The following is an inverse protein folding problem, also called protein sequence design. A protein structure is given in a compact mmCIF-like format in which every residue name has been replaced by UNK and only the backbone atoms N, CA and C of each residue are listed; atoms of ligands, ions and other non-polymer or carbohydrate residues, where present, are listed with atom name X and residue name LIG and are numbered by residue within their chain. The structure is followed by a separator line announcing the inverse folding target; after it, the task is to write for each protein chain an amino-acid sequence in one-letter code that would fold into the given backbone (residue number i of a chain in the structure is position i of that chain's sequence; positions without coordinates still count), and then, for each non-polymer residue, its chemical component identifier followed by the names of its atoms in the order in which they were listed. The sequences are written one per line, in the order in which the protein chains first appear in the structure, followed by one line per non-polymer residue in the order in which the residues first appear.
data_IF_450456261394
#
_entry.id   IF_450456261394
#
_cell.length_a   1.000
_cell.length_b   1.000
_cell.length_c   1.000
_cell.angle_alpha   90.00
_cell.angle_beta   90.00
_cell.angle_gamma   90.00
#
_symmetry.space_group_name_H-M   'P 1'
#
loop_
_entity.id
_entity.type
_entity.pdbx_description
1 polymer ?
#
# COMPACT_ATOMS: atom_id res chain seq x y z
N UNK A 1 -53.15 18.98 39.50
CA UNK A 1 -52.63 18.40 40.61
C UNK A 1 -51.26 18.22 41.11
N UNK A 2 -50.47 18.84 41.26
CA UNK A 2 -50.13 19.11 42.79
C UNK A 2 -48.97 18.47 42.50
N UNK A 3 -47.44 18.65 43.34
CA UNK A 3 -46.86 19.74 43.44
C UNK A 3 -45.79 19.45 44.43
N UNK A 4 -44.35 20.21 43.79
CA UNK A 4 -43.83 20.82 44.65
C UNK A 4 -42.20 20.14 45.28
N UNK A 5 -41.16 20.46 45.20
CA UNK A 5 -40.46 21.73 45.52
C UNK A 5 -39.38 20.66 46.59
N UNK A 6 -38.17 20.76 46.77
CA UNK A 6 -37.39 21.80 46.48
C UNK A 6 -35.69 21.56 46.82
N UNK A 7 -35.28 22.47 46.88
CA UNK A 7 -33.86 23.52 47.35
C UNK A 7 -33.10 22.49 48.55
N UNK A 8 -31.82 22.65 48.47
CA UNK A 8 -30.96 23.91 48.14
C UNK A 8 -29.04 23.56 49.28
N UNK A 9 -28.53 23.93 47.92
CA UNK A 9 -27.12 24.76 48.30
C UNK A 9 -25.89 23.62 49.56
N UNK A 10 -24.70 23.98 49.28
CA UNK A 10 -23.79 25.03 49.16
C UNK A 10 -22.34 24.50 49.37
N UNK A 11 -21.82 25.21 48.02
CA UNK A 11 -19.98 25.42 48.59
C UNK A 11 -19.87 26.03 49.69
N UNK A 12 -18.60 26.56 49.90
CA UNK A 12 -17.22 25.66 49.60
C UNK A 12 -16.09 25.43 51.02
N UNK A 13 -15.04 24.90 50.69
CA UNK A 13 -14.07 25.30 51.75
C UNK A 13 -12.71 25.18 50.87
N UNK A 14 -11.84 26.55 50.71
CA UNK A 14 -10.30 26.20 50.08
C UNK A 14 -9.47 26.02 51.72
N UNK A 15 -8.59 25.36 51.45
CA UNK A 15 -7.40 25.42 52.58
C UNK A 15 -5.83 25.56 51.53
N UNK A 16 -5.07 26.36 51.66
CA UNK A 16 -3.62 26.72 51.42
C UNK A 16 -3.04 26.67 52.75
N UNK A 17 -2.34 25.96 52.16
CA UNK A 17 -1.03 26.12 53.64
C UNK A 17 0.57 25.87 52.97
N UNK A 18 1.68 27.01 53.44
CA UNK A 18 2.73 27.04 52.81
C UNK A 18 4.30 27.00 53.86
N UNK A 19 4.72 26.44 52.42
CA UNK A 19 5.85 26.65 52.32
C UNK A 19 6.85 26.14 53.88
N UNK A 20 7.46 25.57 53.66
CA UNK A 20 9.38 25.25 54.34
C UNK A 20 10.35 24.71 53.64
N UNK A 21 11.29 25.71 52.91
CA UNK A 21 12.54 25.58 52.38
C UNK A 21 12.92 24.77 54.23
N UNK A 22 14.27 23.28 53.43
CA UNK A 22 15.42 23.43 54.41
C UNK A 22 16.29 23.04 53.10
N UNK A 23 17.85 23.50 52.63
CA UNK A 23 19.13 22.98 52.23
C UNK A 23 19.68 22.43 52.66
N UNK A 24 20.19 21.23 51.99
CA UNK A 24 21.35 20.41 52.42
C UNK A 24 21.86 19.72 51.12
N UNK A 25 23.52 20.11 51.00
CA UNK A 25 24.27 19.59 49.73
C UNK A 25 24.59 18.14 49.14
N UNK A 26 24.82 18.02 48.06
CA UNK A 26 25.63 17.16 47.59
C UNK A 26 25.83 15.94 47.61
N UNK A 27 25.25 14.90 46.74
CA UNK A 27 26.67 14.45 46.14
C UNK A 27 25.86 13.46 45.14
N UNK A 28 27.29 13.61 43.98
CA UNK A 28 27.11 13.11 42.55
C UNK A 28 26.69 11.71 42.27
N UNK A 29 25.71 11.53 41.02
CA UNK A 29 25.37 10.28 40.83
C UNK A 29 24.68 10.73 39.29
N UNK A 30 25.27 9.69 38.41
CA UNK A 30 24.70 9.85 36.80
C UNK A 30 23.15 9.50 36.63
N UNK A 31 22.69 10.69 36.48
CA UNK A 31 21.18 10.42 35.99
C UNK A 31 21.46 10.50 34.46
N UNK A 32 21.20 9.56 33.50
CA UNK A 32 20.95 9.45 31.95
C UNK A 32 19.27 10.32 32.12
N UNK A 33 19.88 11.59 31.44
CA UNK A 33 18.73 12.11 30.80
C UNK A 33 18.06 11.18 29.49
N UNK A 34 16.90 10.75 29.47
CA UNK A 34 16.57 10.11 28.19
C UNK A 34 15.59 11.49 27.40
N UNK A 35 16.55 12.45 26.62
CA UNK A 35 16.28 13.19 26.23
C UNK A 35 15.25 12.54 24.77
N UNK A 36 14.23 12.58 24.92
CA UNK A 36 13.37 12.30 23.42
C UNK A 36 14.42 12.76 22.34
N UNK A 37 14.64 11.96 21.16
CA UNK A 37 14.93 12.44 20.19
C UNK A 37 14.00 12.57 19.50
N UNK A 38 13.53 14.27 18.74
CA UNK A 38 12.54 14.17 18.04
C UNK A 38 13.76 13.89 16.49
N UNK A 39 13.51 12.95 16.18
CA UNK A 39 14.60 12.32 14.96
C UNK A 39 13.47 13.32 13.41
N UNK A 40 14.47 14.36 13.63
CA UNK A 40 15.00 15.43 12.47
C UNK A 40 14.80 14.29 11.23
N UNK A 41 13.69 14.27 10.26
CA UNK A 41 14.29 13.61 9.11
C UNK A 41 15.18 13.95 8.40
N UNK A 42 16.54 12.84 8.20
CA UNK A 42 17.26 13.27 7.63
C UNK A 42 17.76 13.10 6.16
N UNK A 43 18.25 14.16 5.72
CA UNK A 43 17.93 14.30 4.16
C UNK A 43 18.71 12.55 3.56
N UNK A 44 18.42 12.20 2.24
CA UNK A 44 19.15 11.00 2.03
C UNK A 44 19.92 11.11 1.75
N UNK A 45 20.89 10.00 2.34
CA UNK A 45 22.62 9.81 2.20
C UNK A 45 22.70 9.41 0.79
N UNK A 46 22.08 10.07 0.26
CA UNK A 46 22.73 9.80 -1.36
C UNK A 46 23.73 9.46 -2.01
N UNK A 47 24.28 8.62 -2.73
CA UNK A 47 25.24 9.00 -3.30
C UNK A 47 26.29 9.66 -3.57
N UNK A 48 27.62 10.06 -2.65
CA UNK A 48 28.25 11.26 -2.59
C UNK A 48 28.48 12.05 -3.75
N UNK A 49 28.54 11.13 -5.09
CA UNK A 49 29.03 11.44 -6.25
C UNK A 49 28.00 12.25 -7.45
N UNK A 50 26.76 11.61 -7.21
CA UNK A 50 25.37 12.08 -8.26
C UNK A 50 25.05 13.24 -7.79
N UNK A 51 24.21 14.02 -8.50
CA UNK A 51 23.51 15.20 -8.75
C UNK A 51 22.46 14.99 -8.63
N UNK A 52 21.40 15.55 -7.70
CA UNK A 52 19.63 15.17 -7.30
C UNK A 52 19.10 16.07 -8.43
N UNK A 53 18.71 15.91 -8.88
CA UNK A 53 17.78 15.97 -10.01
C UNK A 53 16.83 17.49 -9.03
N UNK A 54 15.97 18.25 -9.66
CA UNK A 54 15.02 19.17 -9.41
C UNK A 54 14.35 18.23 -10.15
N UNK A 55 12.98 18.35 -9.42
CA UNK A 55 11.28 17.58 -9.91
C UNK A 55 10.64 18.22 -10.58
N UNK A 56 10.38 18.49 -11.68
CA UNK A 56 9.30 19.29 -12.62
C UNK A 56 8.19 18.23 -12.23
N UNK A 57 6.83 18.73 -11.83
CA UNK A 57 5.44 17.79 -11.65
C UNK A 57 4.55 18.77 -12.90
N UNK A 58 4.09 18.04 -13.58
CA UNK A 58 2.76 18.16 -14.60
C UNK A 58 1.56 17.36 -13.96
N UNK A 59 0.39 18.22 -14.18
CA UNK A 59 -0.97 17.50 -14.07
C UNK A 59 -1.22 17.03 -15.28
N UNK A 60 -1.14 16.14 -15.53
CA UNK A 60 -1.63 15.23 -16.63
C UNK A 60 -3.77 15.35 -17.18
N UNK A 61 -4.13 14.86 -16.14
CA UNK A 61 -5.40 14.76 -15.58
C UNK A 61 -5.90 15.58 -14.91
N UNK A 62 -7.27 16.47 -14.07
CA UNK A 62 -7.53 16.58 -12.84
C UNK A 62 -9.07 16.15 -13.10
N UNK A 63 -9.64 16.79 -11.48
CA UNK A 63 -10.98 16.11 -10.99
C UNK A 63 -11.42 14.97 -11.91
N UNK A 64 -10.20 14.26 -10.66
CA UNK A 64 -10.78 12.76 -10.93
C UNK A 64 -11.10 12.25 -9.40
N UNK A 65 -11.95 11.11 -9.69
CA UNK A 65 -12.46 10.88 -8.11
C UNK A 65 -11.76 9.23 -7.48
N UNK A 66 -10.92 9.34 -6.78
CA UNK A 66 -10.54 8.27 -5.81
C UNK A 66 -9.52 7.11 -6.87
N UNK A 67 -8.87 7.41 -7.99
CA UNK A 67 -7.67 6.67 -8.93
C UNK A 67 -6.75 6.03 -8.22
N UNK A 68 -6.86 4.65 -8.13
CA UNK A 68 -6.28 3.51 -7.38
C UNK A 68 -5.35 3.10 -7.79
N UNK A 69 -4.98 2.56 -9.19
CA UNK A 69 -3.83 2.45 -10.19
C UNK A 69 -3.50 2.99 -11.36
N UNK A 70 -2.73 2.69 -11.63
CA UNK A 70 -2.42 3.13 -13.43
C UNK A 70 -1.12 2.00 -13.39
N UNK A 71 -1.15 2.28 -15.03
CA UNK A 71 -0.35 1.43 -15.82
C UNK A 71 0.03 2.49 -17.14
N UNK A 72 1.33 2.26 -17.41
CA UNK A 72 2.05 3.08 -18.84
C UNK A 72 2.03 2.04 -20.29
N UNK A 73 1.25 1.52 -20.97
CA UNK A 73 1.79 1.51 -22.24
C UNK A 73 3.33 1.87 -22.80
N UNK A 74 3.29 1.05 -23.53
CA UNK A 74 4.84 0.90 -24.54
C UNK A 74 4.53 1.84 -25.51
N UNK A 75 3.35 2.54 -25.87
CA UNK A 75 2.98 3.75 -26.62
C UNK A 75 2.87 4.70 -26.20
N UNK A 76 3.30 5.12 -25.20
CA UNK A 76 3.13 6.14 -24.25
C UNK A 76 1.59 5.94 -23.52
N UNK A 77 0.65 5.27 -23.88
CA UNK A 77 -0.63 5.64 -23.27
C UNK A 77 -0.64 5.54 -21.73
N UNK A 78 -1.04 6.24 -20.48
CA UNK A 78 -1.28 5.66 -19.44
C UNK A 78 -2.38 5.06 -19.44
N UNK A 79 -2.84 4.40 -18.70
CA UNK A 79 -4.26 3.40 -18.53
C UNK A 79 -4.19 3.67 -16.76
N UNK A 80 -5.62 4.00 -16.40
CA UNK A 80 -5.55 4.07 -14.94
C UNK A 80 -7.60 4.07 -14.59
N UNK A 81 -7.48 3.81 -13.18
CA UNK A 81 -8.77 3.22 -12.58
C UNK A 81 -9.10 4.36 -12.03
N UNK A 82 -10.53 4.49 -10.97
CA UNK A 82 -11.33 5.03 -10.14
C UNK A 82 -11.64 3.63 -9.57
N UNK A 83 -11.78 3.88 -8.52
CA UNK A 83 -12.12 2.69 -7.24
C UNK A 83 -13.59 2.77 -7.39
N UNK A 84 -14.48 3.72 -7.44
CA UNK A 84 -15.91 3.48 -7.50
C UNK A 84 -16.50 3.02 -9.08
N UNK A 85 -15.56 2.52 -9.81
CA UNK A 85 -15.98 2.15 -10.70
C UNK A 85 -15.44 2.74 -12.52
N UNK A 86 -14.68 2.44 -13.46
CA UNK A 86 -14.40 3.25 -14.27
C UNK A 86 -12.75 3.15 -14.90
N UNK A 87 -12.69 3.21 -15.83
CA UNK A 87 -11.04 2.93 -16.67
C UNK A 87 -10.91 4.11 -17.46
N UNK A 88 -9.95 4.92 -17.91
CA UNK A 88 -9.42 5.64 -18.41
C UNK A 88 -8.41 5.59 -19.16
N UNK A 89 -8.33 6.48 -20.13
CA UNK A 89 -6.90 6.39 -21.02
C UNK A 89 -6.39 7.70 -21.16
N UNK A 90 -5.19 8.36 -20.86
CA UNK A 90 -4.84 9.22 -20.77
C UNK A 90 -3.49 8.97 -22.25
N UNK A 91 -4.11 9.59 -23.68
CA UNK A 91 -3.05 9.33 -24.74
C UNK A 91 -2.07 10.15 -24.86
N UNK A 92 -1.27 9.68 -25.55
CA UNK A 92 0.36 10.81 -26.34
C UNK A 92 -0.27 11.91 -26.53
N UNK A 93 -1.20 12.35 -27.16
CA UNK A 93 -1.75 13.42 -27.59
C UNK A 93 -2.22 14.52 -26.46
N UNK A 94 -2.40 13.77 -25.38
CA UNK A 94 -2.80 14.40 -24.64
C UNK A 94 -4.28 14.31 -23.96
N UNK A 95 -4.93 13.76 -24.70
CA UNK A 95 -6.35 12.87 -25.02
C UNK A 95 -6.58 12.35 -23.44
N UNK A 96 -7.42 12.81 -22.82
CA UNK A 96 -8.46 11.59 -21.97
C UNK A 96 -9.60 10.86 -22.71
N UNK A 97 -9.50 9.83 -22.91
CA UNK A 97 -10.61 8.76 -23.05
C UNK A 97 -11.18 7.98 -21.95
N UNK A 98 -12.29 7.42 -21.95
CA UNK A 98 -13.06 6.39 -21.17
C UNK A 98 -13.03 5.52 -21.89
N UNK A 99 -12.61 4.02 -21.09
CA UNK A 99 -12.65 3.18 -21.63
C UNK A 99 -14.63 2.48 -21.09
N UNK A 100 -15.23 2.02 -22.30
CA UNK A 100 -16.20 1.56 -22.03
C UNK A 100 -15.82 -0.25 -21.45
N UNK A 101 -16.35 -0.28 -20.15
CA UNK A 101 -16.18 -1.71 -19.67
C UNK A 101 -17.17 -1.87 -19.10
N UNK A 102 -17.18 -3.24 -18.48
CA UNK A 102 -18.54 -4.02 -17.92
C UNK A 102 -18.44 -4.02 -16.41
N UNK A 103 -18.76 -2.98 -15.40
CA UNK A 103 -18.47 -2.94 -13.97
C UNK A 103 -20.30 -3.16 -13.68
N UNK A 104 -21.02 -3.49 -14.21
CA UNK A 104 -22.48 -3.78 -13.12
C UNK A 104 -22.19 -4.50 -12.00
N UNK A 105 -21.56 -5.47 -11.55
CA UNK A 105 -20.95 -6.40 -10.67
C UNK A 105 -20.27 -5.81 -9.75
N UNK A 106 -19.37 -4.84 -9.72
CA UNK A 106 -18.79 -3.79 -8.66
C UNK A 106 -19.33 -3.91 -7.66
N UNK A 107 -18.35 -4.09 -6.67
CA UNK A 107 -18.81 -3.88 -4.82
C UNK A 107 -18.24 -2.55 -4.62
N UNK A 108 -18.21 -1.74 -4.87
CA UNK A 108 -17.69 -0.41 -4.47
C UNK A 108 -17.88 0.19 -2.51
N UNK A 109 -17.42 -0.47 -1.81
CA UNK A 109 -17.60 0.36 -0.38
C UNK A 109 -16.40 0.38 0.28
N UNK A 110 -16.52 1.46 0.84
CA UNK A 110 -15.48 1.43 1.96
C UNK A 110 -13.70 2.00 1.24
N UNK A 111 -12.73 0.33 1.27
CA UNK A 111 -11.68 1.10 1.05
C UNK A 111 -12.04 -0.02 -0.39
N UNK A 112 -12.25 -1.15 -0.32
CA UNK A 112 -12.83 -1.86 -1.64
C UNK A 112 -13.63 -1.11 -2.70
N UNK A 113 -13.05 -1.82 -4.02
CA UNK A 113 -13.78 -1.04 -5.03
C UNK A 113 -12.81 -1.65 -6.63
N UNK A 114 -13.12 -0.96 -7.69
CA UNK A 114 -11.71 -1.05 -8.64
C UNK A 114 -10.42 -0.72 -7.84
N UNK A 115 -9.78 -1.33 -7.93
CA UNK A 115 -8.32 -1.86 -7.21
C UNK A 115 -6.97 -1.50 -7.86
N UNK A 116 -6.19 -2.95 -7.71
CA UNK A 116 -5.03 -3.36 -8.82
C UNK A 116 -5.56 -2.88 -10.06
N UNK A 117 -4.49 -2.72 -10.81
CA UNK A 117 -4.10 -2.63 -12.50
C UNK A 117 -2.82 -2.46 -12.87
N UNK A 118 -2.82 -3.97 -13.75
CA UNK A 118 -1.96 -4.21 -14.72
C UNK A 118 -1.82 -4.46 -15.92
N UNK A 119 -0.67 -4.47 -16.92
CA UNK A 119 -0.62 -4.52 -18.03
C UNK A 119 0.03 -5.87 -18.00
N UNK A 120 -0.19 -6.44 -19.06
CA UNK A 120 0.40 -7.72 -19.05
C UNK A 120 1.80 -7.56 -19.88
N UNK A 121 2.94 -8.07 -19.94
CA UNK A 121 4.17 -7.55 -19.92
C UNK A 121 4.32 -7.46 -21.85
N UNK A 122 3.06 -8.28 -22.31
CA UNK A 122 3.03 -8.39 -23.54
C UNK A 122 1.91 -7.96 -24.24
N UNK A 123 1.44 -6.74 -23.66
CA UNK A 123 0.69 -6.00 -23.77
C UNK A 123 0.56 -5.44 -25.31
N UNK A 124 1.80 -4.51 -26.06
CA UNK A 124 1.91 -4.44 -26.64
C UNK A 124 0.98 -5.39 -28.40
N UNK A 125 0.98 -6.64 -28.10
CA UNK A 125 0.87 -8.00 -29.22
C UNK A 125 -0.68 -8.33 -28.40
N UNK A 126 -0.73 -8.60 -27.19
CA UNK A 126 -2.13 -9.38 -26.53
C UNK A 126 -3.04 -8.49 -26.31
N UNK A 127 -3.13 -7.10 -26.02
CA UNK A 127 -3.80 -6.01 -24.98
C UNK A 127 -4.13 -6.48 -23.74
N UNK A 128 -3.58 -7.82 -23.63
CA UNK A 128 -4.28 -7.82 -21.95
C UNK A 128 -3.67 -7.44 -21.00
N UNK A 129 -5.01 -6.98 -20.24
CA UNK A 129 -4.33 -6.52 -18.50
C UNK A 129 -5.25 -7.02 -17.58
N UNK A 130 -5.61 -7.04 -16.22
CA UNK A 130 -6.01 -7.42 -15.20
C UNK A 130 -5.68 -6.26 -14.19
N UNK A 131 -7.04 -6.20 -13.63
CA UNK A 131 -7.63 -5.94 -12.31
C UNK A 131 -8.20 -6.06 -11.28
N UNK A 132 -7.72 -6.10 -10.15
CA UNK A 132 -8.30 -6.50 -9.05
C UNK A 132 -9.48 -5.67 -8.08
N UNK A 133 -11.16 -6.57 -8.31
CA UNK A 133 -12.19 -5.76 -7.75
C UNK A 133 -13.12 -6.14 -7.03
N UNK A 134 -13.60 -5.45 -6.04
CA UNK A 134 -14.51 -6.58 -5.06
C UNK A 134 -15.65 -6.84 -6.15
N UNK A 135 -16.41 -7.84 -5.90
CA UNK A 135 -17.60 -8.46 -6.80
C UNK A 135 -19.05 -8.46 -5.62
N UNK A 136 -19.98 -8.06 -6.39
CA UNK A 136 -20.99 -7.95 -5.62
C UNK A 136 -22.31 -8.88 -5.48
N UNK A 137 -21.55 -9.75 -6.13
CA UNK A 137 -22.66 -11.37 -6.47
C UNK A 137 -22.47 -12.32 -5.37
N UNK A 138 -23.46 -13.44 -5.73
CA UNK A 138 -23.11 -14.36 -4.47
C UNK A 138 -23.06 -13.48 -3.11
N UNK A 139 -22.17 -14.48 -2.16
CA UNK A 139 -22.09 -14.03 -1.12
C UNK A 139 -20.75 -12.62 -1.18
N UNK A 140 -20.51 -12.32 -2.60
CA UNK A 140 -19.33 -11.45 -2.61
C UNK A 140 -17.85 -11.82 -2.45
N UNK A 141 -17.03 -11.56 -3.05
CA UNK A 141 -15.79 -11.49 -2.71
C UNK A 141 -15.05 -9.97 -3.66
N UNK A 142 -13.30 -10.26 -3.00
CA UNK A 142 -12.15 -9.53 -4.01
C UNK A 142 -11.91 -11.11 -5.09
N UNK A 143 -12.06 -10.41 -6.25
CA UNK A 143 -11.45 -11.17 -7.32
C UNK A 143 -10.34 -10.81 -8.55
N UNK A 144 -9.32 -11.49 -9.02
CA UNK A 144 -8.82 -10.43 -10.19
C UNK A 144 -9.52 -11.27 -11.89
N UNK A 145 -9.71 -10.19 -12.42
CA UNK A 145 -10.03 -10.37 -13.63
C UNK A 145 -9.07 -10.00 -15.24
N UNK A 146 -8.94 -10.77 -15.91
CA UNK A 146 -8.30 -10.55 -17.07
C UNK A 146 -8.88 -9.47 -18.05
N UNK A 147 -8.40 -8.68 -18.73
CA UNK A 147 -9.05 -7.72 -19.53
C UNK A 147 -8.59 -7.82 -21.21
N UNK A 148 -9.22 -8.02 -22.00
CA UNK A 148 -8.68 -7.35 -23.64
C UNK A 148 -9.17 -5.79 -23.76
N UNK A 149 -8.20 -4.96 -24.31
CA UNK A 149 -8.16 -3.68 -24.75
C UNK A 149 -8.26 -3.35 -25.75
N UNK A 150 -9.24 -2.83 -26.46
CA UNK A 150 -9.30 -2.54 -27.77
C UNK A 150 -8.40 -1.39 -28.53
N UNK A 151 -7.68 -2.14 -29.53
CA UNK A 151 -6.35 -1.39 -29.94
C UNK A 151 -6.37 0.39 -29.92
N UNK A 152 -7.75 0.88 -29.78
CA UNK A 152 -8.04 2.76 -29.59
C UNK A 152 -8.25 3.09 -28.10
N UNK A 153 -8.09 2.08 -27.19
CA UNK A 153 -8.70 2.34 -25.85
C UNK A 153 -9.53 2.57 -25.51
N UNK A 154 -10.81 2.45 -26.96
CA UNK A 154 -12.05 3.16 -26.23
C UNK A 154 -13.10 2.23 -25.65
N UNK A 155 -12.34 0.50 -25.70
CA UNK A 155 -13.29 -0.13 -24.62
C UNK A 155 -12.41 -1.39 -24.42
N UNK A 156 -12.80 -1.93 -23.40
CA UNK A 156 -12.37 -3.03 -22.86
C UNK A 156 -12.97 -4.35 -22.41
N UNK A 157 -12.84 -5.66 -23.41
CA UNK A 157 -14.04 -6.56 -23.03
C UNK A 157 -13.49 -7.86 -21.62
N UNK A 158 -13.71 -8.50 -20.87
CA UNK A 158 -13.40 -9.68 -20.32
C UNK A 158 -13.26 -10.72 -20.84
N UNK A 159 -11.94 -11.18 -20.79
CA UNK A 159 -11.19 -12.59 -21.51
C UNK A 159 -11.83 -13.55 -20.27
N UNK A 160 -11.47 -13.64 -18.54
CA UNK A 160 -11.68 -14.67 -17.80
C UNK A 160 -12.28 -13.67 -16.49
N UNK A 161 -13.19 -14.30 -16.33
CA UNK A 161 -13.61 -13.71 -14.87
C UNK A 161 -14.86 -14.86 -14.49
N UNK A 162 -13.91 -15.39 -13.21
CA UNK A 162 -12.86 -14.72 -12.63
C UNK A 162 -11.60 -15.17 -12.82
N UNK A 163 -10.19 -14.68 -12.80
CA UNK A 163 -8.79 -15.37 -13.06
C UNK A 163 -8.82 -16.15 -11.68
N UNK A 164 -8.61 -15.50 -10.50
CA UNK A 164 -8.79 -15.30 -9.15
C UNK A 164 -9.50 -15.30 -8.22
N UNK A 165 -10.27 -15.66 -7.49
CA UNK A 165 -11.36 -15.44 -6.86
C UNK A 165 -11.41 -16.14 -5.30
N UNK A 166 -12.53 -15.74 -4.23
CA UNK A 166 -12.60 -16.10 -2.94
C UNK A 166 -11.52 -14.88 -2.43
N UNK A 167 -11.14 -14.18 -2.44
CA UNK A 167 -10.04 -13.18 -1.82
C UNK A 167 -11.31 -12.90 -0.59
N UNK A 168 -11.34 -12.37 0.50
CA UNK A 168 -12.40 -12.54 1.33
C UNK A 168 -12.89 -10.82 1.15
N UNK A 169 -14.33 -10.78 1.31
CA UNK A 169 -14.78 -9.51 1.55
C UNK A 169 -15.66 -9.71 2.65
N UNK A 170 -15.72 -9.00 3.57
CA UNK A 170 -16.58 -8.57 4.54
C UNK A 170 -17.12 -6.93 4.51
N UNK A 171 -16.91 -5.91 5.27
CA UNK A 171 -17.05 -4.40 5.42
C UNK A 171 -16.81 -3.81 4.08
N UNK A 172 -15.99 -4.39 3.58
CA UNK A 172 -14.88 -3.63 2.14
C UNK A 172 -13.55 -2.70 3.47
N UNK A 173 -13.03 -2.97 4.22
CA UNK A 173 -12.27 -2.98 5.11
C UNK A 173 -11.20 -3.72 4.49
N UNK A 174 -9.81 -2.95 4.44
CA UNK A 174 -9.05 -4.19 4.17
C UNK A 174 -9.09 -4.93 2.81
N UNK A 175 -9.09 -4.22 1.62
CA UNK A 175 -9.11 -4.65 0.84
C UNK A 175 -8.03 -5.46 -0.17
N UNK A 176 -6.83 -4.91 0.17
CA UNK A 176 -5.34 -5.29 -0.56
C UNK A 176 -5.57 -4.24 -1.80
N UNK A 177 -5.37 -4.72 -2.56
CA UNK A 177 -5.28 -5.80 -3.75
C UNK A 177 -4.54 -5.05 -4.92
N UNK A 178 -3.45 -4.91 -4.40
CA UNK A 178 -2.10 -4.49 -5.43
C UNK A 178 -1.54 -5.61 -6.70
N UNK A 179 -2.15 -4.99 -8.00
CA UNK A 179 -0.87 -6.54 -9.26
C UNK A 179 0.50 -5.90 -8.96
N UNK A 180 1.09 -6.65 -9.55
CA UNK A 180 2.49 -6.62 -10.45
C UNK A 180 2.65 -7.74 -10.90
N UNK A 181 3.95 -7.98 -11.75
CA UNK A 181 4.66 -8.73 -12.84
C UNK A 181 5.86 -9.27 -11.59
N UNK A 182 5.95 -10.16 -11.43
CA UNK A 182 7.83 -11.07 -11.23
C UNK A 182 8.25 -10.65 -12.49
N UNK A 183 9.73 -11.09 -12.52
CA UNK A 183 10.50 -11.83 -13.63
C UNK A 183 10.19 -12.84 -14.65
N UNK A 184 10.04 -13.62 -13.21
CA UNK A 184 9.37 -14.95 -14.33
C UNK A 184 7.83 -15.16 -15.19
N UNK A 185 7.11 -13.65 -14.90
CA UNK A 185 5.70 -13.41 -15.54
C UNK A 185 4.75 -13.86 -15.27
N UNK A 186 4.72 -13.95 -13.62
CA UNK A 186 3.94 -14.81 -12.75
C UNK A 186 3.35 -13.34 -12.20
N UNK A 187 1.67 -13.53 -11.96
CA UNK A 187 1.06 -12.88 -11.67
C UNK A 187 1.15 -12.46 -9.97
N UNK A 188 1.63 -11.39 -8.84
CA UNK A 188 1.29 -11.14 -7.80
C UNK A 188 0.43 -10.45 -7.31
N UNK A 189 -0.05 -10.60 -6.23
CA UNK A 189 -1.10 -10.12 -5.56
C UNK A 189 -1.27 -10.04 -4.08
N UNK A 190 -1.29 -8.59 -3.92
CA UNK A 190 -1.14 -8.48 -2.35
C UNK A 190 -2.70 -8.45 -1.71
N UNK A 191 -2.93 -8.87 -0.74
CA UNK A 191 -4.21 -8.88 -0.30
C UNK A 191 -4.20 -8.66 1.29
N UNK A 192 -5.86 -8.10 1.56
CA UNK A 192 -5.95 -7.65 2.76
C UNK A 192 -6.45 -8.49 3.45
N UNK A 193 -6.26 -8.96 5.01
CA UNK A 193 -7.35 -9.99 5.62
C UNK A 193 -8.83 -9.11 5.75
N UNK A 194 -9.18 -8.30 4.97
CA UNK A 194 -10.41 -8.01 5.03
C UNK A 194 -11.19 -7.58 6.38
N UNK A 195 -10.16 -7.38 7.44
CA UNK A 195 -10.38 -7.31 8.87
C UNK A 195 -11.06 -8.35 9.72
N UNK A 196 -10.78 -9.51 9.26
CA UNK A 196 -11.24 -10.54 9.69
C UNK A 196 -9.66 -11.44 10.49
N UNK A 197 -10.04 -11.20 11.55
CA UNK A 197 -8.93 -11.61 12.64
C UNK A 197 -7.80 -13.23 12.42
N UNK A 198 -8.67 -14.50 11.83
CA UNK A 198 -8.57 -15.23 11.57
C UNK A 198 -7.52 -15.49 10.23
N UNK A 199 -7.74 -14.80 9.07
CA UNK A 199 -7.37 -14.72 7.98
C UNK A 199 -5.74 -14.60 7.58
N UNK A 200 -5.18 -13.84 8.54
CA UNK A 200 -3.86 -13.19 8.33
C UNK A 200 -2.50 -14.93 8.44
N UNK A 201 -3.04 -15.86 9.67
CA UNK A 201 -2.15 -16.91 9.87
C UNK A 201 -3.29 -18.41 9.42
N UNK A 202 -4.61 -18.38 8.91
CA UNK A 202 -4.80 -19.20 8.27
C UNK A 202 -4.54 -19.07 6.93
N UNK A 203 -4.07 -20.52 6.94
CA UNK A 203 -3.12 -20.90 5.09
C UNK A 203 -4.38 -20.85 4.48
N UNK A 204 -5.21 -21.90 4.91
CA UNK A 204 -6.11 -21.88 3.79
C UNK A 204 -7.17 -20.34 3.56
N UNK A 205 -7.01 -19.22 4.17
CA UNK A 205 -7.64 -18.10 3.50
C UNK A 205 -7.21 -17.29 2.56
N UNK A 206 -7.06 -16.86 1.85
CA UNK A 206 -6.44 -15.98 0.78
C UNK A 206 -6.29 -14.14 1.53
N UNK A 207 -6.74 -14.39 2.62
CA UNK A 207 -6.72 -12.84 3.16
C UNK A 207 -5.58 -12.64 4.12
N UNK A 208 -4.84 -11.45 3.76
CA UNK A 208 -3.86 -11.56 4.27
C UNK A 208 -2.72 -11.62 4.07
N UNK A 209 -2.45 -12.02 2.83
CA UNK A 209 -1.37 -12.84 1.63
C UNK A 209 -0.46 -11.70 1.12
N UNK A 210 0.03 -12.69 0.97
CA UNK A 210 0.75 -12.23 -1.25
C UNK A 210 0.82 -13.42 -1.89
N UNK A 211 -0.09 -13.76 -3.11
CA UNK A 211 -0.20 -14.70 -3.89
C UNK A 211 0.61 -14.48 -5.15
N UNK A 212 0.64 -15.87 -5.87
CA UNK A 212 1.53 -15.92 -7.18
C UNK A 212 1.05 -17.17 -7.75
N UNK A 213 0.34 -15.94 -8.69
CA UNK A 213 -0.39 -17.33 -9.84
C UNK A 213 0.17 -16.75 -11.61
N UNK A 214 -0.20 -18.23 -11.92
CA UNK A 214 -0.11 -18.19 -13.26
C UNK A 214 -1.24 -17.10 -14.15
N UNK A 215 -1.29 -16.35 -15.08
CA UNK A 215 -1.42 -15.03 -15.55
C UNK A 215 -2.73 -15.38 -16.67
N UNK A 216 -2.54 -16.81 -17.28
CA UNK A 216 -3.06 -17.53 -18.26
C UNK A 216 -4.24 -18.35 -17.75
N UNK A 217 -4.16 -19.07 -16.51
CA UNK A 217 -4.96 -19.94 -15.81
C UNK A 217 -5.33 -19.54 -14.45
N UNK A 218 -4.83 -18.42 -13.69
CA UNK A 218 -5.17 -18.24 -12.46
C UNK A 218 -4.64 -19.45 -11.00
N UNK A 219 -3.93 -20.56 -12.27
CA UNK A 219 -3.59 -21.54 -11.25
C UNK A 219 -2.01 -21.09 -10.34
N UNK A 220 -1.89 -22.32 -9.16
CA UNK A 220 -0.53 -21.52 -8.15
C UNK A 220 0.99 -21.64 -9.07
N UNK A 221 1.71 -21.43 -8.99
CA UNK A 221 2.45 -20.56 -9.59
C UNK A 221 3.49 -22.04 -9.07
N UNK A 222 4.15 -22.54 -9.73
CA UNK A 222 4.59 -24.46 -9.69
C UNK A 222 5.81 -24.72 -8.89
N UNK A 223 6.36 -23.46 -8.20
CA UNK A 223 7.41 -22.93 -7.34
C UNK A 223 6.81 -22.68 -5.99
N UNK A 224 5.73 -22.55 -6.15
CA UNK A 224 4.86 -21.89 -5.07
C UNK A 224 5.25 -22.78 -3.79
N UNK A 225 5.59 -21.91 -2.88
CA UNK A 225 5.92 -22.43 -1.44
C UNK A 225 5.05 -23.73 -0.84
N UNK A 226 3.67 -23.31 -0.95
CA UNK A 226 2.81 -24.53 -0.27
C UNK A 226 1.75 -25.32 -1.34
N UNK A 227 2.58 -25.42 -2.75
CA UNK A 227 2.28 -26.34 -3.69
C UNK A 227 2.05 -27.91 -3.20
N UNK A 228 2.52 -28.27 -2.31
CA UNK A 228 3.02 -29.89 -2.07
C UNK A 228 1.96 -29.73 -0.39
N UNK A 229 1.47 -28.50 0.18
CA UNK A 229 1.13 -28.95 1.56
C UNK A 229 -0.78 -29.12 1.43
N UNK A 230 -0.92 -30.13 1.95
CA UNK A 230 -2.44 -30.38 1.46
C UNK A 230 -3.45 -29.03 2.68
N UNK A 231 -2.54 -29.08 3.54
CA UNK A 231 -3.37 -28.06 4.90
C UNK A 231 -3.47 -26.83 4.17
N UNK A 232 -2.45 -26.16 2.73
CA UNK A 232 -2.87 -24.17 2.53
C UNK A 232 -3.12 -24.45 1.40
N UNK A 233 -3.18 -23.28 0.81
CA UNK A 233 -4.10 -22.64 -0.30
C UNK A 233 -2.39 -22.31 -1.14
N UNK A 234 -2.46 -23.29 -2.48
CA UNK A 234 -1.25 -22.90 -3.52
C UNK A 234 -0.92 -21.90 -3.50
N UNK A 235 -1.88 -21.07 -3.88
CA UNK A 235 -1.89 -19.83 -4.61
C UNK A 235 -1.18 -18.69 -3.27
N UNK A 236 -1.05 -19.31 -2.46
CA UNK A 236 -0.46 -18.49 -1.47
C UNK A 236 1.51 -18.62 -1.44
N UNK A 237 1.80 -17.23 -1.31
CA UNK A 237 3.44 -17.09 -1.54
C UNK A 237 3.71 -16.57 -0.23
N UNK A 238 3.37 -15.78 0.87
CA UNK A 238 3.50 -14.77 1.76
C UNK A 238 2.30 -14.97 2.54
N UNK A 239 2.52 -15.11 4.05
CA UNK A 239 1.08 -14.74 4.89
C UNK A 239 1.29 -14.23 5.84
N UNK A 240 0.45 -13.66 6.87
CA UNK A 240 0.70 -12.94 7.95
C UNK A 240 0.85 -11.53 7.96
N UNK A 241 0.09 -10.79 6.56
CA UNK A 241 -0.01 -9.29 6.19
C UNK A 241 -1.18 -8.67 6.74
N UNK A 242 -1.59 -7.72 7.23
CA UNK A 242 -2.84 -6.82 7.45
C UNK A 242 -3.64 -6.30 6.06
N UNK A 243 -2.79 -5.36 5.95
CA UNK A 243 -4.04 -4.87 4.27
C UNK A 243 -2.51 -4.36 3.24
N UNK A 244 -2.24 -5.43 1.98
CA UNK A 244 -0.67 -5.15 1.55
C UNK A 244 -1.83 -4.16 0.08
N UNK A 245 -0.70 -2.56 0.13
CA UNK A 245 -1.30 -1.62 -1.04
C UNK A 245 -0.60 -1.44 -1.80
N UNK A 246 1.04 -2.05 -1.78
CA UNK A 246 1.96 -1.57 -2.57
C UNK A 246 2.57 -2.79 -2.77
N UNK A 247 2.73 -3.11 -3.74
CA UNK A 247 3.51 -3.85 -4.51
C UNK A 247 5.17 -3.34 -5.45
N UNK A 248 6.47 -4.09 -5.00
CA UNK A 248 7.36 -3.36 -5.96
C UNK A 248 8.06 -4.36 -6.19
N UNK A 249 8.56 -4.29 -7.42
CA UNK A 249 9.87 -5.60 -8.12
C UNK A 249 11.23 -4.60 -8.21
N UNK A 250 12.14 -4.81 -7.39
CA UNK A 250 13.26 -4.16 -7.60
C UNK A 250 13.90 -4.40 -9.34
N UNK A 251 14.26 -3.57 -9.89
CA UNK A 251 14.96 -3.78 -11.15
C UNK A 251 16.26 -4.86 -10.96
N UNK A 252 16.20 -5.59 -12.15
CA UNK A 252 17.55 -6.14 -12.22
C UNK A 252 17.52 -7.64 -11.11
N UNK A 253 17.03 -7.73 -10.42
CA UNK A 253 16.58 -8.53 -9.37
C UNK A 253 15.10 -9.65 -9.65
N UNK A 254 15.05 -9.96 -8.49
CA UNK A 254 13.85 -11.12 -8.21
C UNK A 254 13.08 -10.86 -7.20
N UNK A 255 13.92 -9.58 -6.08
CA UNK A 255 13.03 -9.02 -5.39
C UNK A 255 12.34 -8.21 -5.05
N UNK A 256 10.71 -8.81 -4.46
CA UNK A 256 9.35 -8.13 -4.52
C UNK A 256 9.57 -7.47 -2.76
N UNK A 257 8.80 -6.43 -3.35
CA UNK A 257 8.51 -5.59 -1.64
C UNK A 257 7.29 -5.38 -1.79
N UNK A 258 6.43 -5.70 -0.51
CA UNK A 258 5.09 -4.77 -0.25
C UNK A 258 5.13 -3.98 0.55
N UNK A 259 4.11 -2.90 0.63
CA UNK A 259 3.75 -1.91 1.53
C UNK A 259 2.69 -2.30 1.72
N UNK A 260 2.21 -2.20 3.49
CA UNK A 260 1.24 -2.58 4.40
C UNK A 260 0.59 -1.63 5.16
N UNK A 261 -0.44 -1.10 5.72
CA UNK A 261 -1.37 -0.70 6.52
C UNK A 261 -0.84 -0.89 7.86
N UNK A 262 -0.56 -0.86 9.15
CA UNK A 262 -0.30 -0.88 10.13
C UNK A 262 -1.85 -0.33 10.77
N UNK A 263 -2.21 -0.92 11.85
CA UNK A 263 -3.29 -0.25 12.38
C UNK A 263 -3.29 1.42 12.75
N UNK A 264 -2.90 1.59 14.05
CA UNK A 264 -2.57 3.26 14.23
C UNK A 264 -1.20 3.62 14.21
N UNK A 265 -0.54 2.28 14.27
CA UNK A 265 1.04 2.64 14.50
C UNK A 265 1.13 1.52 13.28
N UNK A 266 2.95 1.62 13.04
CA UNK A 266 3.68 0.67 12.24
C UNK A 266 3.10 0.20 10.94
N UNK A 267 2.84 0.97 9.93
CA UNK A 267 2.34 0.93 8.30
C UNK A 267 4.41 0.13 8.02
N UNK A 268 4.39 -0.72 7.18
CA UNK A 268 5.50 -1.60 7.06
C UNK A 268 5.82 -1.31 5.65
N UNK A 269 7.00 -1.58 5.08
CA UNK A 269 7.90 -2.40 4.00
C UNK A 269 8.62 -3.30 4.10
N UNK A 270 8.41 -4.50 3.94
CA UNK A 270 8.76 -6.10 3.82
C UNK A 270 9.01 -6.17 2.64
N UNK A 271 10.50 -7.13 2.48
CA UNK A 271 11.00 -8.05 1.37
C UNK A 271 10.21 -9.12 1.31
N UNK A 272 9.82 -9.59 0.70
CA UNK A 272 9.11 -10.41 0.57
C UNK A 272 9.54 -12.04 0.56
N UNK A 273 9.92 -12.79 1.46
CA UNK A 273 10.62 -14.25 1.58
C UNK A 273 9.52 -15.48 0.87
N UNK A 274 9.70 -16.05 0.24
CA UNK A 274 8.86 -17.62 -0.42
C UNK A 274 8.11 -18.27 1.09
N UNK A 275 6.96 -18.61 1.42
CA UNK A 275 6.81 -19.24 2.24
C UNK A 275 6.98 -18.54 3.82
N UNK A 276 7.18 -17.70 4.45
CA UNK A 276 7.64 -16.09 5.27
C UNK A 276 6.57 -16.35 5.64
N UNK A 277 6.38 -15.59 7.01
CA UNK A 277 5.10 -15.33 8.01
C UNK A 277 5.76 -14.24 8.57
N UNK A 278 4.94 -13.09 8.14
CA UNK A 278 5.23 -11.83 8.39
C UNK A 278 3.97 -11.35 9.80
N UNK A 279 3.62 -12.15 10.66
CA UNK A 279 3.54 -12.02 12.21
C UNK A 279 2.48 -10.94 12.37
N UNK A 280 1.23 -10.95 11.53
CA UNK A 280 0.45 -10.01 12.07
C UNK A 280 -0.91 -10.70 12.38
N UNK A 281 -1.01 -11.00 14.12
CA UNK A 281 -2.33 -11.64 14.24
C UNK A 281 -2.90 -11.36 15.39
N UNK A 282 -3.99 -10.53 14.53
CA UNK A 282 -4.67 -9.55 15.60
C UNK A 282 -6.15 -10.26 16.43
N UNK A 283 -6.08 -11.23 16.69
CA UNK A 283 -6.77 -12.45 17.22
C UNK A 283 -6.00 -12.55 18.37
N UNK A 284 -4.66 -12.30 18.38
CA UNK A 284 -4.07 -13.17 20.02
C UNK A 284 -4.31 -14.09 20.35
N UNK A 285 -4.68 -13.90 22.03
CA UNK A 285 -5.23 -15.68 22.72
C UNK A 285 -6.56 -15.95 22.39
N UNK A 286 -7.56 -14.91 22.08
CA UNK A 286 -9.16 -15.15 22.23
C UNK A 286 -9.22 -15.10 20.52
N UNK A 287 -9.58 -16.33 20.00
CA UNK A 287 -9.99 -16.27 18.75
C UNK A 287 -11.31 -15.69 18.41
N UNK A 288 -11.60 -14.49 17.23
CA UNK A 288 -12.63 -14.39 16.98
C UNK A 288 -12.71 -12.68 17.19
N UNK A 289 -11.74 -12.12 17.83
CA UNK A 289 -11.73 -10.26 18.52
C UNK A 289 -10.56 -10.13 17.39
N UNK A 290 -10.78 -9.40 16.72
CA UNK A 290 -9.64 -8.09 15.72
C UNK A 290 -9.43 -7.06 16.83
N UNK A 291 -8.07 -7.40 16.93
CA UNK A 291 -7.88 -6.54 18.28
C UNK A 291 -6.40 -6.25 17.19
N UNK A 292 -6.79 -4.87 17.14
CA UNK A 292 -6.06 -3.57 16.09
C UNK A 292 -4.16 -3.17 17.80
N UNK A 293 -4.51 -3.86 18.47
CA UNK A 293 -3.47 -2.94 19.70
C UNK A 293 -2.38 -4.43 19.55
N UNK A 294 -2.26 -4.69 18.90
CA UNK A 294 -1.33 -5.76 18.29
C UNK A 294 -0.47 -5.30 17.67
N UNK A 295 0.83 -5.63 17.88
CA UNK A 295 2.23 -5.16 16.74
C UNK A 295 1.67 -6.05 15.48
N UNK A 296 2.59 -5.32 14.76
CA UNK A 296 2.36 -6.04 13.28
C UNK A 296 3.02 -6.99 12.88
N UNK A 297 4.36 -7.69 13.60
CA UNK A 297 5.22 -8.36 13.84
C UNK A 297 5.01 -8.98 14.88
N UNK A 298 4.14 -9.90 15.18
CA UNK A 298 3.86 -10.54 16.55
C UNK A 298 4.91 -11.63 17.13
N UNK A 299 5.93 -10.77 18.18
CA UNK A 299 7.08 -11.38 18.63
C UNK A 299 6.50 -12.37 18.93
N UNK A 300 5.37 -13.33 19.42
CA UNK A 300 5.93 -14.70 20.56
C UNK A 300 5.09 -15.57 18.83
N UNK A 301 5.11 -15.13 17.52
CA UNK A 301 4.77 -15.85 16.49
C UNK A 301 6.75 -16.72 16.11
N UNK A 302 6.69 -17.62 16.37
CA UNK A 302 8.43 -17.94 15.73
C UNK A 302 8.60 -17.99 13.86
N UNK A 303 9.57 -17.45 14.16
CA UNK A 303 10.10 -16.92 12.97
C UNK A 303 9.73 -16.05 11.64
N UNK A 304 8.52 -15.35 12.41
CA UNK A 304 7.81 -13.70 11.96
C UNK A 304 9.17 -13.12 11.43
N UNK A 305 9.07 -12.76 10.04
CA UNK A 305 10.00 -12.20 9.98
C UNK A 305 9.70 -10.41 9.80
N UNK A 306 10.38 -9.78 10.24
CA UNK A 306 10.57 -8.32 10.85
C UNK A 306 10.12 -7.38 9.25
N UNK A 307 9.34 -6.43 9.10
CA UNK A 307 9.81 -5.59 7.95
C UNK A 307 11.38 -4.95 8.35
N UNK A 308 11.29 -4.51 6.53
CA UNK A 308 12.83 -3.64 6.32
C UNK A 308 12.40 -2.46 6.83
N UNK A 309 11.24 -1.54 7.16
CA UNK A 309 10.75 -0.54 7.39
C UNK A 309 9.69 -0.02 8.12
N UNK A 310 9.53 0.51 9.24
CA UNK A 310 8.19 0.99 10.14
C UNK A 310 8.00 2.21 10.09
N UNK A 311 6.96 2.47 9.97
CA UNK A 311 6.35 3.80 10.26
C UNK A 311 6.49 5.00 11.91
N UNK A 312 6.34 3.57 12.69
CA UNK A 312 6.04 3.66 14.10
C UNK A 312 5.02 4.33 14.48
N UNK A 313 5.43 5.39 15.23
CA UNK A 313 3.87 6.30 15.44
C UNK A 313 3.79 7.16 15.27
N UNK A 314 2.96 8.09 14.22
CA UNK A 314 1.32 7.51 14.14
C UNK A 314 1.58 6.61 12.66
N UNK A 315 0.68 5.93 12.10
CA UNK A 315 0.72 5.31 10.91
C UNK A 315 0.46 6.46 10.02
N UNK A 316 1.05 6.66 8.58
CA UNK A 316 0.96 7.18 7.58
C UNK A 316 0.49 6.88 6.42
N UNK A 317 0.03 5.38 6.80
CA UNK A 317 -0.96 4.86 5.74
C UNK A 317 -0.49 4.84 4.28
N UNK A 318 0.67 3.70 4.37
CA UNK A 318 1.07 3.29 2.93
C UNK A 318 0.58 2.66 1.83
N UNK A 319 0.73 3.38 0.28
CA UNK A 319 0.10 2.61 -0.22
C UNK A 319 1.23 2.16 -1.51
N UNK A 320 0.30 2.73 -2.62
CA UNK A 320 1.20 1.92 -4.18
C UNK A 320 2.71 2.04 -4.12
N UNK A 321 3.68 1.42 -4.95
CA UNK A 321 4.97 1.29 -4.35
C UNK A 321 5.71 1.15 -5.83
N UNK A 322 6.90 1.81 -5.89
CA UNK A 322 7.80 1.36 -7.21
C UNK A 322 9.08 1.56 -6.68
N UNK A 323 10.12 1.44 -7.37
CA UNK A 323 11.41 1.58 -7.57
C UNK A 323 11.63 2.76 -8.43
N UNK A 324 12.56 4.06 -8.51
CA UNK A 324 12.95 4.27 -9.78
C UNK A 324 14.02 3.86 -10.39
N UNK A 325 14.60 3.54 -11.68
CA UNK A 325 15.66 3.13 -12.09
C UNK A 325 15.80 4.19 -13.27
N UNK A 326 16.55 4.51 -13.81
CA UNK A 326 17.67 4.93 -14.74
C UNK A 326 18.20 6.37 -14.35
N UNK A 327 19.78 6.17 -15.20
CA UNK A 327 20.74 7.20 -15.39
C UNK A 327 20.03 8.93 -14.64
N UNK A 328 18.90 8.89 -15.19
CA UNK A 328 18.44 10.32 -15.27
C UNK A 328 17.39 10.96 -13.79
N UNK A 329 17.43 9.89 -13.04
CA UNK A 329 16.98 10.05 -11.59
C UNK A 329 18.17 10.83 -10.43
N UNK A 330 19.91 10.32 -11.05
CA UNK A 330 20.86 10.75 -10.46
C UNK A 330 21.11 10.19 -8.75
N UNK A 331 20.70 11.13 -7.96
CA UNK A 331 20.70 10.64 -6.87
C UNK A 331 19.73 9.85 -6.12
N UNK A 332 18.79 10.11 -7.03
CA UNK A 332 17.21 9.29 -6.72
C UNK A 332 17.44 8.02 -7.31
N UNK A 333 18.36 7.05 -7.86
CA UNK A 333 18.13 6.33 -9.05
C UNK A 333 18.53 5.52 -7.93
N UNK A 334 17.79 4.00 -8.04
CA UNK A 334 17.26 3.10 -7.33
C UNK A 334 16.59 2.89 -6.35
N UNK A 335 15.97 4.01 -5.74
CA UNK A 335 15.17 4.70 -4.39
C UNK A 335 13.93 3.36 -4.32
N UNK A 336 13.02 2.63 -3.65
CA UNK A 336 12.02 2.74 -3.76
C UNK A 336 11.28 3.52 -3.20
N UNK A 337 10.60 4.02 -3.41
CA UNK A 337 9.38 5.16 -3.14
C UNK A 337 7.83 4.89 -2.93
N UNK A 338 7.47 5.07 -1.68
CA UNK A 338 5.89 4.57 -1.48
C UNK A 338 4.99 5.94 -1.64
N UNK A 339 3.96 5.65 -2.09
CA UNK A 339 2.77 6.89 -1.51
C UNK A 339 2.05 6.60 -0.23
N UNK A 340 1.62 8.02 0.37
CA UNK A 340 0.96 7.93 1.52
C UNK A 340 -0.07 8.67 1.46
N UNK A 341 -0.93 8.12 2.10
CA UNK A 341 -2.53 8.35 2.52
C UNK A 341 -2.62 9.26 3.15
N UNK A 342 -1.81 8.74 4.75
CA UNK A 342 -2.26 9.57 5.99
C UNK A 342 -1.23 11.06 5.51
N UNK A 343 -0.03 10.06 5.82
CA UNK A 343 1.12 11.02 5.54
C UNK A 343 1.52 12.32 4.52
N UNK A 344 0.07 11.94 3.29
CA UNK A 344 0.12 12.84 2.21
C UNK A 344 1.39 13.63 2.09
N UNK A 345 1.98 12.35 1.18
CA UNK A 345 3.61 12.91 0.51
C UNK A 345 4.19 11.52 -0.26
N UNK A 346 5.35 11.36 -0.46
CA UNK A 346 6.10 10.07 -1.12
C UNK A 346 6.87 9.89 -0.06
N UNK A 347 7.26 8.52 0.66
CA UNK A 347 8.25 8.29 1.62
C UNK A 347 9.41 7.50 0.15
N UNK A 348 10.51 7.69 0.20
CA UNK A 348 11.63 7.12 -0.58
C UNK A 348 12.74 6.38 0.12
N UNK A 349 13.00 4.78 0.46
CA UNK A 349 13.43 3.92 0.92
C UNK A 349 14.76 3.73 -0.04
N UNK A 350 16.20 4.36 0.76
CA UNK A 350 17.49 3.65 0.28
C UNK A 350 18.09 2.03 0.51
N UNK A 351 17.89 1.22 -0.39
CA UNK A 351 18.58 -0.10 0.46
C UNK A 351 19.27 -0.23 -0.04
N UNK A 352 20.16 -1.44 0.81
CA UNK A 352 21.43 -1.96 0.47
C UNK A 352 21.58 -3.03 -0.68
N UNK A 353 22.47 -3.76 -1.40
CA UNK A 353 22.59 -4.77 -2.32
C UNK A 353 21.79 -6.21 -2.22
N UNK A 354 21.42 -6.42 -0.66
CA UNK A 354 21.00 -7.27 0.06
C UNK A 354 19.46 -6.88 0.65
N UNK A 355 19.02 -5.79 0.46
CA UNK A 355 17.84 -5.12 0.87
C UNK A 355 17.23 -4.58 1.76
N UNK A 356 18.90 -4.67 3.22
CA UNK A 356 18.29 -3.58 3.83
C UNK A 356 18.33 -2.73 4.15
N UNK A 357 17.50 -1.76 4.79
CA UNK A 357 17.32 -0.50 4.90
C UNK A 357 18.61 -0.05 5.40
N UNK A 358 18.72 1.34 4.19
CA UNK A 358 20.08 2.25 4.74
C UNK A 358 19.97 3.53 5.00
N UNK A 359 18.26 4.21 4.56
CA UNK A 359 17.63 5.13 5.07
C UNK A 359 16.46 5.88 4.53
N UNK A 360 15.92 6.04 5.21
CA UNK A 360 14.34 6.49 4.87
C UNK A 360 14.04 8.01 4.65
N UNK A 361 13.49 8.68 3.95
CA UNK A 361 13.39 10.10 3.69
C UNK A 361 11.92 10.36 3.43
N UNK A 362 11.65 11.45 3.19
CA UNK A 362 10.20 12.16 2.11
C UNK A 362 11.08 12.60 0.51
N UNK A 363 10.25 12.29 -0.28
CA UNK A 363 11.12 12.84 -1.55
C UNK A 363 9.99 13.81 -1.70
N UNK A 364 11.30 15.34 -1.91
CA UNK A 364 11.00 16.65 -2.31
C UNK A 364 9.64 16.90 -3.20
N UNK A 365 8.79 18.29 -2.53
CA UNK A 365 8.00 18.46 -3.44
C UNK A 365 6.82 17.99 -3.25
N UNK A 366 6.09 16.74 -2.67
CA UNK A 366 5.37 16.20 -2.67
C UNK A 366 4.46 16.02 -0.76
N UNK A 367 5.12 16.43 0.23
CA UNK A 367 4.28 16.91 1.44
C UNK A 367 3.64 17.83 1.35
N UNK A 368 2.45 17.03 1.47
CA UNK A 368 1.54 18.36 1.97
C UNK A 368 1.07 19.00 0.17
N UNK A 369 1.50 18.54 -0.43
CA UNK A 369 1.43 20.01 -1.78
C UNK A 369 0.02 18.84 -2.75
N UNK A 370 -0.22 17.84 -2.50
CA UNK A 370 -0.83 17.22 -3.40
C UNK A 370 -1.79 16.49 -2.57
N UNK A 371 -1.76 16.34 -1.47
CA UNK A 371 -2.65 15.60 -0.55
C UNK A 371 -2.11 14.14 -0.60
N UNK A 372 -3.32 13.43 -0.54
CA UNK A 372 -3.36 11.66 -0.41
C UNK A 372 -2.39 10.79 -1.46
N UNK A 373 -1.15 10.40 -1.38
CA UNK A 373 -0.89 9.74 -2.39
C UNK A 373 -1.28 8.11 -2.63
N UNK A 374 -2.23 7.71 -3.82
CA UNK A 374 -2.25 6.46 -3.72
C UNK A 374 -1.56 5.75 -4.58
N UNK A 375 -0.83 5.88 -5.58
CA UNK A 375 -0.11 4.97 -6.59
C UNK A 375 1.06 6.22 -6.88
N UNK A 376 2.45 5.50 -6.97
CA UNK A 376 2.97 5.92 -7.35
C UNK A 376 3.78 4.73 -8.12
N UNK A 377 3.98 5.52 -9.80
CA UNK A 377 4.55 4.30 -10.77
C UNK A 377 5.49 4.11 -11.56
N UNK A 378 6.41 3.93 -11.63
CA UNK A 378 7.78 4.44 -12.72
C UNK A 378 6.72 3.67 -14.30
N UNK A 379 6.96 4.85 -15.07
CA UNK A 379 6.40 4.22 -16.64
C UNK A 379 7.37 3.66 -17.41
N UNK A 380 7.67 2.99 -18.39
CA UNK A 380 8.22 2.69 -19.36
C UNK A 380 8.94 3.55 -20.03
N UNK A 381 9.12 4.63 -19.98
CA UNK A 381 9.08 6.25 -20.79
C UNK A 381 10.16 6.51 -19.61
N UNK A 382 10.67 5.80 -18.33
CA UNK A 382 11.61 6.60 -16.96
C UNK A 382 11.01 7.55 -16.29
N UNK A 383 9.92 7.65 -16.59
CA UNK A 383 9.04 9.34 -15.80
C UNK A 383 8.17 8.54 -14.87
N UNK A 384 8.01 9.22 -13.47
CA UNK A 384 7.27 8.67 -12.93
C UNK A 384 5.79 9.05 -12.76
N UNK A 385 4.63 8.89 -12.15
CA UNK A 385 3.18 8.46 -12.65
C UNK A 385 2.93 8.44 -11.54
N UNK A 386 1.90 9.49 -10.86
CA UNK A 386 1.35 9.73 -9.06
C UNK A 386 0.04 9.57 -9.58
N UNK A 387 -0.85 9.06 -8.89
CA UNK A 387 -2.17 9.22 -8.45
C UNK A 387 -2.38 9.83 -6.89
N UNK A 388 -3.06 10.69 -6.77
CA UNK A 388 -3.95 11.09 -5.28
C UNK A 388 -5.25 10.74 -5.08
N UNK A 389 -5.58 10.48 -4.08
CA UNK A 389 -7.33 9.82 -3.52
C UNK A 389 -7.28 10.57 -2.24
N UNK A 390 -8.14 12.07 -2.63
CA UNK A 390 -8.47 13.29 -1.49
C UNK A 390 -10.19 12.88 -1.46
N UNK A 391 -10.47 11.98 -2.22
CA UNK A 391 -12.09 12.04 -2.01
C UNK A 391 -12.87 12.76 -3.32
N UNK A 392 -12.05 13.18 -3.82
CA UNK A 392 -12.63 14.58 -5.59
C UNK A 392 -11.37 15.42 -5.18
N UNK A 393 -11.38 16.34 -7.19
CA UNK A 393 -10.67 16.88 -7.46
C UNK A 393 -9.24 16.05 -6.95
N UNK A 394 -8.78 14.87 -7.40
CA UNK A 394 -8.22 14.22 -7.56
C UNK A 394 -7.03 13.92 -8.60
N UNK A 395 -5.77 13.95 -9.05
CA UNK A 395 -5.42 14.44 -10.08
C UNK A 395 -4.18 13.19 -10.37
N UNK A 396 -4.17 13.02 -11.56
CA UNK A 396 -2.97 12.03 -12.24
C UNK A 396 -1.78 13.14 -12.57
N UNK A 397 -0.47 12.83 -11.93
CA UNK A 397 0.97 13.55 -12.27
C UNK A 397 1.74 12.86 -12.98
N UNK A 398 2.57 13.34 -13.68
CA UNK A 398 3.65 13.42 -14.38
C UNK A 398 4.76 13.91 -13.30
N UNK A 399 6.01 13.12 -13.29
CA UNK A 399 7.29 13.58 -12.39
C UNK A 399 8.35 13.50 -13.33
N UNK A 400 8.68 14.27 -13.39
CA UNK A 400 9.96 14.77 -14.85
C UNK A 400 11.49 14.82 -13.67
N UNK A 401 12.31 14.12 -14.18
CA UNK A 401 13.84 14.34 -12.93
C UNK A 401 14.45 15.99 -14.19
N UNK A 402 14.81 16.27 -13.68
CA UNK A 402 15.59 17.70 -14.77
C UNK A 402 17.52 18.04 -13.74
N UNK A 403 18.02 17.47 -14.08
CA UNK A 403 19.80 17.57 -14.17
C UNK A 403 20.15 18.52 -14.48
#
# INVERSE_FOLDING_TARGET
MDSHRGRTHRIPVLLAVILALTSAACSDDGQQTSSGDTRTAASPSLRPDQQIPELAVEVLVDDLTNPWDLAQAADGTVVFDQRDGGLSAYLPDGTVRDIEADFGDLYANSETGLMGLVLDPGFADNRRFFTCQGYAGGEGDIRVISWEMADDYAAATRLTDPLVAGLPLTSGRHGGCRLRFDTDGALRIGTGDAAAGSNPQDLTSLGGKTLRVDPDTGQPWPDNPFVEDAGANPLIYTYGHRNVQGLALRPGTEEMYSAEHGPDVDDEVNLLIAGANFGWNPVGADPGDYNESVPMTDPNIDDAQPAIWSSGEPAIATSGATFLDGPEWGGYDGLLLVGLLAGQGILALQLDEDGALLSASRLPGFDGTYGRIRTVQLGNDGLLYVTTSNNGGDVLLRVTPQL
#
